data_IF_651802559301
#
_entry.id   IF_651802559301
#
_cell.length_a   1.000
_cell.length_b   1.000
_cell.length_c   1.000
_cell.angle_alpha   90.00
_cell.angle_beta   90.00
_cell.angle_gamma   90.00
#
_symmetry.space_group_name_H-M   'P 1'
#
loop_
_entity.id
_entity.type
_entity.pdbx_description
1 polymer ?
#
# COMPACT_ATOMS: atom_id res chain seq x y z
N UNK A 1 -18.66 -1.48 -12.12
CA UNK A 1 -17.93 -3.04 -11.87
C UNK A 1 -15.77 -2.13 -11.58
N UNK A 2 -16.05 -2.78 -10.22
CA UNK A 2 -14.71 -1.89 -9.22
C UNK A 2 -13.85 -2.33 -9.05
N UNK A 3 -12.63 -2.00 -9.97
CA UNK A 3 -11.47 -2.82 -10.11
C UNK A 3 -10.63 -2.63 -8.62
N UNK A 4 -10.55 -3.58 -8.13
CA UNK A 4 -9.53 -3.71 -6.88
C UNK A 4 -7.93 -3.45 -7.42
N UNK A 5 -6.75 -3.09 -6.92
CA UNK A 5 -5.23 -3.35 -6.66
C UNK A 5 -4.85 -3.86 -5.53
N UNK A 6 -3.82 -4.58 -6.11
CA UNK A 6 -2.73 -5.22 -5.21
C UNK A 6 -1.65 -4.75 -5.07
N UNK A 7 -1.68 -3.99 -4.03
CA UNK A 7 0.19 -3.59 -3.42
C UNK A 7 1.17 -3.80 -2.93
N UNK A 8 2.21 -3.72 -3.46
CA UNK A 8 3.62 -4.48 -3.59
C UNK A 8 4.33 -3.64 -2.42
N UNK A 9 4.59 -2.19 -3.22
CA UNK A 9 5.26 -1.35 -2.54
C UNK A 9 4.71 0.54 -2.46
N UNK A 10 5.22 0.92 -1.87
CA UNK A 10 5.53 2.19 -1.24
C UNK A 10 6.71 2.96 -1.22
N UNK A 11 6.92 3.75 -2.50
CA UNK A 11 8.26 4.43 -2.66
C UNK A 11 7.44 6.05 -1.64
N UNK A 12 8.39 6.20 -1.07
CA UNK A 12 8.41 8.12 -0.53
C UNK A 12 9.67 8.93 -0.92
N UNK A 13 9.95 9.52 -1.52
CA UNK A 13 10.81 10.61 -1.65
C UNK A 13 10.70 11.42 -0.63
N UNK A 14 11.89 11.99 0.21
CA UNK A 14 12.57 13.07 0.94
C UNK A 14 13.33 13.89 0.74
N UNK A 15 12.88 15.00 0.34
CA UNK A 15 13.49 16.37 -0.16
C UNK A 15 14.42 17.21 1.41
N UNK A 16 15.71 17.08 1.38
CA UNK A 16 16.77 17.12 2.70
C UNK A 16 16.32 18.23 2.59
N UNK A 17 16.11 19.66 2.11
CA UNK A 17 16.49 21.45 1.93
C UNK A 17 16.34 21.33 3.41
N UNK A 18 15.42 20.62 4.23
CA UNK A 18 15.14 21.39 6.22
C UNK A 18 14.61 19.99 6.67
N UNK A 19 14.38 18.67 6.09
CA UNK A 19 13.49 17.72 6.74
C UNK A 19 14.12 16.22 6.88
N UNK A 20 13.93 16.07 8.28
CA UNK A 20 14.08 14.35 8.42
C UNK A 20 13.28 14.03 8.17
N UNK A 21 13.84 12.40 7.92
CA UNK A 21 12.72 11.29 7.25
C UNK A 21 11.93 10.82 8.84
N UNK A 22 10.61 11.05 8.90
CA UNK A 22 9.83 10.45 9.36
C UNK A 22 10.33 9.01 10.15
N UNK A 23 10.09 8.91 11.47
CA UNK A 23 10.23 7.92 12.49
C UNK A 23 9.42 6.66 12.24
N UNK A 24 7.89 6.53 11.93
CA UNK A 24 7.21 5.70 11.64
C UNK A 24 5.81 5.81 10.46
N UNK A 25 5.58 5.00 10.04
CA UNK A 25 4.63 5.09 9.02
C UNK A 25 3.57 3.80 9.64
N UNK A 26 2.06 4.24 9.02
CA UNK A 26 1.09 3.53 9.26
C UNK A 26 0.23 3.19 7.40
N UNK A 27 0.07 2.35 6.78
CA UNK A 27 -0.09 2.31 5.49
C UNK A 27 -2.10 1.29 5.87
N UNK A 28 -2.78 2.01 5.39
CA UNK A 28 -4.47 1.52 5.65
C UNK A 28 -4.30 1.08 4.36
N UNK A 29 -5.79 0.02 4.64
CA UNK A 29 -6.07 0.15 3.28
C UNK A 29 -7.72 -0.34 2.74
N UNK A 30 -8.37 -0.14 1.83
CA UNK A 30 -9.90 0.19 2.15
C UNK A 30 -10.72 -0.10 0.72
N UNK A 31 -11.78 -0.73 0.10
CA UNK A 31 -12.18 -1.58 -1.27
C UNK A 31 -13.08 0.00 -1.11
N UNK A 32 -13.82 0.30 -0.16
CA UNK A 32 -15.11 1.06 -0.13
C UNK A 32 -15.00 2.59 -0.05
N UNK A 33 -13.56 3.13 0.60
CA UNK A 33 -12.97 4.07 0.50
C UNK A 33 -13.64 4.86 2.11
N UNK A 34 -14.58 4.32 2.55
CA UNK A 34 -15.00 4.81 4.07
C UNK A 34 -14.74 4.11 5.26
N UNK A 35 -14.07 3.01 5.48
CA UNK A 35 -13.56 2.15 6.48
C UNK A 35 -12.17 1.52 6.20
N UNK A 36 -10.95 2.10 7.14
CA UNK A 36 -10.12 1.40 7.02
C UNK A 36 -9.72 0.72 8.01
N UNK A 37 -9.88 -0.46 8.49
CA UNK A 37 -11.00 -0.92 9.77
C UNK A 37 -10.00 -2.47 9.93
N UNK A 38 -8.73 -2.68 9.04
CA UNK A 38 -8.17 -3.60 8.81
C UNK A 38 -6.63 -2.73 9.57
N UNK A 39 -6.04 -3.93 10.44
CA UNK A 39 -4.46 -3.85 11.33
C UNK A 39 -3.60 -2.77 9.89
N UNK A 40 -2.55 -1.81 10.34
CA UNK A 40 -1.58 -1.70 9.45
C UNK A 40 -0.73 -1.82 9.20
N UNK A 41 -0.39 -1.61 7.81
CA UNK A 41 1.40 -2.10 7.60
C UNK A 41 2.07 -1.06 8.19
N UNK A 42 2.88 -1.49 9.16
CA UNK A 42 3.40 -0.76 9.70
C UNK A 42 4.76 -0.95 9.53
N UNK A 43 5.40 0.50 9.40
CA UNK A 43 6.86 0.72 9.23
C UNK A 43 7.48 1.69 9.96
N UNK A 44 8.47 1.32 10.64
CA UNK A 44 9.70 1.97 11.29
C UNK A 44 11.06 2.48 10.62
N UNK A 45 11.44 3.37 10.81
CA UNK A 45 12.71 3.99 10.53
C UNK A 45 13.15 4.38 11.61
N UNK A 46 14.81 3.39 12.03
CA UNK A 46 15.52 4.03 12.94
C UNK A 46 16.36 5.03 12.38
N UNK A 47 16.44 6.09 12.85
CA UNK A 47 17.47 7.52 12.04
C UNK A 47 18.78 6.78 12.91
N UNK A 48 19.35 6.50 11.54
CA UNK A 48 21.00 6.59 12.17
C UNK A 48 21.12 8.13 11.73
N UNK A 49 21.62 8.92 13.13
CA UNK A 49 21.61 9.71 13.86
C UNK A 49 22.63 10.51 12.90
N UNK A 50 23.69 10.10 11.95
CA UNK A 50 24.41 10.16 11.21
C UNK A 50 24.28 10.97 9.64
N UNK A 51 23.37 10.23 9.06
CA UNK A 51 23.58 11.12 7.31
C UNK A 51 21.92 11.78 7.27
N UNK A 52 22.52 12.96 6.91
CA UNK A 52 21.45 14.08 6.81
C UNK A 52 21.18 14.29 5.42
N UNK A 53 21.51 12.92 4.65
CA UNK A 53 21.00 12.89 3.18
C UNK A 53 19.51 12.18 2.86
N UNK A 54 19.19 13.12 1.86
CA UNK A 54 17.62 12.45 1.28
C UNK A 54 17.49 11.27 0.52
N UNK A 55 16.23 11.08 1.00
CA UNK A 55 16.85 9.46 1.01
C UNK A 55 14.86 9.23 0.32
N UNK A 56 14.57 7.55 -0.58
CA UNK A 56 13.62 7.04 -1.01
C UNK A 56 13.32 6.12 0.22
N UNK A 57 12.38 5.95 0.93
CA UNK A 57 12.07 5.18 1.54
C UNK A 57 10.90 4.42 1.22
N UNK A 58 11.08 3.20 0.86
CA UNK A 58 10.45 1.80 -0.07
C UNK A 58 9.61 1.15 1.69
N UNK A 59 8.67 0.83 1.66
CA UNK A 59 7.90 0.50 2.81
C UNK A 59 6.67 -0.65 1.85
N UNK A 60 7.35 -2.27 2.15
CA UNK A 60 6.85 -2.97 1.70
C UNK A 60 5.53 -3.40 2.09
N UNK A 61 4.32 -3.06 1.30
CA UNK A 61 3.04 -3.33 1.20
C UNK A 61 2.40 -4.71 1.51
N UNK A 62 3.16 -5.94 1.72
CA UNK A 62 2.81 -7.39 1.52
C UNK A 62 1.82 -7.74 1.14
N UNK A 63 1.47 -7.00 -0.36
CA UNK A 63 0.72 -7.94 -1.32
C UNK A 63 -1.05 -7.23 -0.87
N UNK A 64 -1.14 -6.23 -0.24
CA UNK A 64 -2.83 -5.92 -0.11
C UNK A 64 -3.33 -5.74 -0.87
N UNK A 65 -4.65 -5.68 -0.52
CA UNK A 65 -5.81 -5.72 -1.82
C UNK A 65 -6.63 -4.34 -1.69
N UNK A 66 -7.17 -3.44 -2.43
CA UNK A 66 -7.78 -2.25 -1.78
C UNK A 66 -7.82 -1.61 -2.86
N UNK A 67 -8.33 -0.33 -3.02
CA UNK A 67 -8.95 0.81 -3.69
C UNK A 67 -8.14 1.92 -3.30
N UNK A 68 -8.21 2.39 -1.99
CA UNK A 68 -8.14 3.91 -1.10
C UNK A 68 -6.80 2.92 0.17
N UNK A 69 -6.02 4.06 -0.04
CA UNK A 69 -4.72 3.87 0.72
C UNK A 69 -4.79 5.10 1.53
N UNK A 70 -4.80 5.08 2.99
CA UNK A 70 -4.43 6.16 4.41
C UNK A 70 -3.32 6.35 4.88
N UNK A 71 -2.51 6.72 4.74
CA UNK A 71 -1.06 7.15 4.75
C UNK A 71 -1.33 8.02 6.54
N UNK A 72 -0.38 7.10 6.93
CA UNK A 72 0.12 8.08 7.85
C UNK A 72 1.35 8.03 8.29
N UNK A 73 1.90 9.22 8.41
CA UNK A 73 3.33 9.65 9.07
C UNK A 73 3.91 10.19 9.97
N UNK A 74 4.39 9.76 10.77
CA UNK A 74 4.45 10.11 12.61
C UNK A 74 5.98 10.71 12.10
N UNK A 75 5.88 12.31 12.35
CA UNK A 75 7.21 12.98 12.67
C UNK A 75 8.02 12.80 13.63
N UNK A 76 9.74 12.51 13.14
CA UNK A 76 10.81 12.77 13.96
C UNK A 76 11.13 13.73 14.46
N UNK A 77 10.53 15.14 13.51
CA UNK A 77 10.86 16.92 13.87
C UNK A 77 9.79 17.70 13.98
N UNK A 78 10.21 18.69 13.78
CA UNK A 78 8.59 19.60 13.61
C UNK A 78 8.09 19.56 12.17
N UNK A 79 9.06 19.36 10.90
CA UNK A 79 8.68 18.94 9.57
C UNK A 79 8.93 17.89 8.83
N UNK A 80 7.99 17.30 8.09
CA UNK A 80 8.37 16.46 7.20
C UNK A 80 7.71 17.08 5.54
N UNK A 81 9.26 16.94 4.60
CA UNK A 81 8.77 17.57 3.42
C UNK A 81 8.88 16.33 2.36
N UNK A 82 8.22 15.93 1.39
CA UNK A 82 7.67 15.01 0.50
C UNK A 82 7.98 15.91 -0.69
N UNK A 83 8.84 14.53 -1.57
CA UNK A 83 8.47 15.30 -2.71
C UNK A 83 7.80 14.39 -4.14
N UNK A 84 7.85 12.93 -4.06
CA UNK A 84 7.39 12.48 -4.53
C UNK A 84 6.18 10.66 -3.59
N UNK A 85 5.15 10.74 -3.91
CA UNK A 85 4.55 9.54 -3.24
C UNK A 85 4.40 8.07 -4.57
N UNK A 86 4.98 7.52 -4.30
CA UNK A 86 5.03 6.36 -6.01
C UNK A 86 3.91 4.61 -5.31
N UNK A 87 3.24 4.26 -6.53
CA UNK A 87 2.54 2.99 -6.20
C UNK A 87 3.05 1.93 -6.44
N UNK A 88 3.80 0.71 -6.04
CA UNK A 88 4.03 -0.46 -7.22
C UNK A 88 2.56 -1.26 -6.69
N UNK A 89 1.62 -1.23 -8.08
CA UNK A 89 0.20 -1.92 -7.50
C UNK A 89 0.15 -2.52 -8.74
N UNK A 90 -0.63 -4.00 -8.65
CA UNK A 90 -1.34 -4.69 -9.50
C UNK A 90 -2.97 -5.00 -9.79
N UNK A 91 -3.37 -4.91 -10.94
CA UNK A 91 -4.55 -5.13 -11.11
C UNK A 91 -5.04 -5.99 -11.03
N UNK A 92 -5.75 -6.41 -9.99
CA UNK A 92 -6.54 -7.74 -9.70
C UNK A 92 -7.61 -8.25 -10.31
N UNK A 93 -8.21 -9.09 -11.60
CA UNK A 93 -8.88 -9.24 -11.55
C UNK A 93 -10.20 -9.99 -10.44
N UNK A 94 -11.05 -9.46 -10.73
CA UNK A 94 -12.12 -9.81 -10.20
C UNK A 94 -12.77 -11.32 -10.46
N UNK A 95 -12.12 -12.64 -10.14
CA UNK A 95 -12.60 -13.88 -10.30
C UNK A 95 -14.27 -13.89 -10.00
N UNK A 96 -14.78 -13.69 -11.35
CA UNK A 96 -16.46 -14.14 -11.43
C UNK A 96 -15.98 -15.86 -11.62
N UNK A 97 -16.16 -16.82 -10.16
CA UNK A 97 -16.64 -17.90 -10.95
C UNK A 97 -18.04 -18.34 -11.59
N UNK A 98 -17.60 -18.34 -12.74
CA UNK A 98 -18.49 -18.92 -13.57
C UNK A 98 -18.93 -20.18 -13.42
N UNK A 99 -19.62 -20.60 -12.96
CA UNK A 99 -20.39 -22.08 -12.84
C UNK A 99 -19.69 -22.74 -13.71
N UNK A 100 -19.05 -23.88 -13.67
CA UNK A 100 -18.28 -25.01 -13.95
C UNK A 100 -19.51 -25.96 -14.44
N UNK A 101 -20.83 -25.59 -14.90
CA UNK A 101 -22.11 -26.42 -15.07
C UNK A 101 -22.10 -26.78 -16.88
N UNK A 102 -21.80 -27.18 -17.22
CA UNK A 102 -21.66 -27.75 -18.61
C UNK A 102 -21.22 -29.02 -18.93
N UNK A 103 -21.42 -29.84 -17.87
CA UNK A 103 -20.46 -31.34 -17.93
C UNK A 103 -20.87 -32.62 -17.84
N UNK A 104 -22.71 -32.08 -17.70
CA UNK A 104 -23.29 -33.26 -17.74
C UNK A 104 -24.48 -33.60 -18.19
N UNK A 105 -24.16 -33.82 -19.76
CA UNK A 105 -24.91 -34.39 -20.86
C UNK A 105 -24.70 -35.57 -20.82
N UNK A 106 -25.87 -36.06 -20.64
CA UNK A 106 -26.66 -37.58 -20.99
C UNK A 106 -25.53 -38.88 -21.41
N UNK A 107 -25.84 -39.58 -20.07
CA UNK A 107 -25.54 -40.85 -20.44
C UNK A 107 -26.86 -41.63 -19.46
N UNK A 108 -28.16 -41.99 -19.92
CA UNK A 108 -29.03 -42.30 -19.50
C UNK A 108 -29.52 -43.30 -20.77
N UNK A 109 -29.34 -44.45 -21.04
CA UNK A 109 -29.97 -45.17 -21.63
C UNK A 109 -31.00 -45.16 -22.82
#
# INVERSE_FOLDING_TARGET
MTRRLQFHKLLIAIDTSSARVFVHAKVFFSIGGQHFTGEPVQFSYMPDTVMENARDVTIKLHQRVGRYVQIHLYFALRWIMLSEISFNSELTPIRSHAHDDAGDQFVAK
#
